data_IF_227375532253
#
_entry.id   IF_227375532253
#
_cell.length_a   1.000
_cell.length_b   1.000
_cell.length_c   1.000
_cell.angle_alpha   90.00
_cell.angle_beta   90.00
_cell.angle_gamma   90.00
#
_symmetry.space_group_name_H-M   'P 1'
#
loop_
_entity.id
_entity.type
_entity.pdbx_description
1 polymer ?
#
# COMPACT_ATOMS: atom_id res chain seq x y z
N UNK A 1 15.81 -10.65 -13.82
CA UNK A 1 15.77 -11.47 -13.23
C UNK A 1 17.35 -12.19 -12.74
N UNK A 2 18.10 -13.24 -13.27
CA UNK A 2 19.14 -13.78 -12.86
C UNK A 2 19.88 -13.22 -11.65
N UNK A 3 20.18 -11.52 -11.29
CA UNK A 3 20.58 -10.93 -10.34
C UNK A 3 20.00 -10.77 -9.03
N UNK A 4 18.48 -11.25 -8.88
CA UNK A 4 17.08 -11.36 -8.34
C UNK A 4 16.60 -12.24 -7.69
N UNK A 5 16.76 -13.39 -8.31
CA UNK A 5 16.47 -14.91 -8.28
C UNK A 5 16.98 -16.21 -7.79
N UNK A 6 17.34 -16.12 -6.63
CA UNK A 6 18.36 -16.97 -6.41
C UNK A 6 17.97 -18.75 -6.91
N UNK A 7 17.21 -18.30 -7.30
CA UNK A 7 16.66 -19.61 -7.98
C UNK A 7 16.87 -19.71 -9.56
N UNK A 8 17.46 -18.97 -10.13
CA UNK A 8 17.97 -18.70 -11.46
C UNK A 8 19.28 -19.28 -11.57
N UNK A 9 19.79 -20.53 -11.96
CA UNK A 9 20.42 -21.37 -12.26
C UNK A 9 21.51 -21.11 -13.52
N UNK A 10 20.45 -20.51 -14.21
CA UNK A 10 21.11 -20.67 -15.84
C UNK A 10 19.71 -19.63 -16.66
N UNK A 11 20.58 -18.60 -17.78
CA UNK A 11 19.61 -18.00 -18.53
C UNK A 11 19.00 -19.21 -19.31
N UNK A 12 19.34 -20.29 -19.37
CA UNK A 12 17.95 -21.40 -20.18
C UNK A 12 17.34 -21.88 -19.57
N UNK A 13 17.11 -21.88 -18.41
CA UNK A 13 16.33 -22.15 -17.18
C UNK A 13 14.89 -20.94 -17.17
N UNK A 14 15.47 -19.81 -17.28
CA UNK A 14 15.09 -18.51 -17.24
C UNK A 14 14.02 -18.70 -18.56
N UNK A 15 14.72 -18.53 -19.83
CA UNK A 15 13.98 -18.53 -20.87
C UNK A 15 13.10 -19.69 -21.26
N UNK A 16 13.29 -21.05 -20.30
CA UNK A 16 12.06 -21.99 -20.51
C UNK A 16 11.19 -22.52 -19.92
N UNK A 17 11.91 -22.05 -18.23
CA UNK A 17 11.12 -22.17 -17.31
C UNK A 17 9.94 -21.15 -16.60
N UNK A 18 10.31 -20.07 -16.96
CA UNK A 18 9.80 -18.65 -16.24
C UNK A 18 8.56 -18.13 -16.89
N UNK A 19 7.50 -18.19 -16.01
CA UNK A 19 6.00 -17.56 -16.63
C UNK A 19 6.33 -16.07 -16.77
N UNK A 20 6.86 -15.71 -15.97
CA UNK A 20 7.42 -13.84 -15.70
C UNK A 20 8.28 -13.63 -16.94
N UNK A 21 9.00 -14.57 -17.32
CA UNK A 21 9.72 -13.98 -18.58
C UNK A 21 8.63 -14.28 -19.64
N UNK A 22 8.26 -15.15 -19.61
CA UNK A 22 7.00 -15.35 -21.06
C UNK A 22 5.97 -14.23 -21.02
N UNK A 23 5.84 -13.87 -20.11
CA UNK A 23 4.41 -13.42 -19.95
C UNK A 23 4.95 -11.70 -20.19
N UNK A 24 6.39 -10.97 -20.01
CA UNK A 24 6.55 -10.10 -20.14
C UNK A 24 7.54 -10.21 -21.90
N UNK A 25 7.77 -10.91 -22.40
CA UNK A 25 7.92 -11.08 -23.62
C UNK A 25 6.85 -10.95 -25.10
N UNK A 26 5.80 -11.71 -24.35
CA UNK A 26 4.61 -12.00 -25.05
C UNK A 26 3.89 -10.14 -24.87
N UNK A 27 4.06 -9.31 -23.69
CA UNK A 27 3.57 -8.12 -23.64
C UNK A 27 4.22 -7.18 -24.72
N UNK A 28 5.01 -7.55 -24.28
CA UNK A 28 6.20 -6.72 -25.62
C UNK A 28 5.59 -6.68 -26.93
N UNK A 29 5.46 -7.49 -27.65
CA UNK A 29 4.37 -8.05 -28.90
C UNK A 29 3.15 -7.77 -28.91
N UNK A 30 2.49 -7.74 -27.97
CA UNK A 30 0.96 -7.18 -28.14
C UNK A 30 1.16 -5.81 -28.02
N UNK A 31 1.58 -5.31 -27.10
CA UNK A 31 2.35 -3.53 -26.90
C UNK A 31 2.68 -3.39 -28.16
N UNK A 32 3.29 -3.73 -28.99
CA UNK A 32 3.54 -3.24 -30.18
C UNK A 32 2.38 -3.56 -31.22
N UNK A 33 1.88 -4.39 -31.66
CA UNK A 33 0.50 -4.90 -31.91
C UNK A 33 -0.80 -4.03 -31.76
N UNK A 34 -0.82 -3.06 -30.40
CA UNK A 34 -1.47 -2.76 -29.96
C UNK A 34 -1.70 -0.83 -30.04
N UNK A 35 0.23 -0.44 -30.40
CA UNK A 35 0.32 0.33 -30.50
C UNK A 35 0.42 1.18 -32.35
N UNK A 36 0.55 -0.43 -33.11
CA UNK A 36 0.07 -0.09 -34.49
C UNK A 36 -1.70 0.09 -35.05
N UNK A 37 -2.70 -0.18 -34.07
CA UNK A 37 -3.79 -0.43 -34.02
C UNK A 37 -4.59 -1.42 -34.25
N UNK A 38 -3.92 -2.40 -34.08
CA UNK A 38 -4.02 -4.07 -33.97
C UNK A 38 -4.89 -4.46 -32.42
N UNK A 39 -5.63 -3.83 -32.32
CA UNK A 39 -6.29 -3.83 -31.10
C UNK A 39 -7.07 -5.48 -30.73
N UNK A 40 -7.85 -5.68 -31.12
CA UNK A 40 -8.42 -6.80 -31.27
C UNK A 40 -7.45 -7.85 -31.21
N UNK A 41 -6.19 -8.29 -31.89
CA UNK A 41 -5.41 -8.84 -31.90
C UNK A 41 -4.56 -9.35 -30.60
N UNK A 42 -4.07 -7.93 -30.32
CA UNK A 42 -3.06 -7.87 -29.73
C UNK A 42 -3.98 -8.26 -28.20
N UNK A 43 -5.26 -8.04 -27.86
CA UNK A 43 -6.03 -8.52 -26.70
C UNK A 43 -6.40 -9.43 -26.46
N UNK A 44 -7.12 -10.31 -27.51
CA UNK A 44 -7.17 -11.88 -28.34
C UNK A 44 -5.53 -12.47 -27.55
N UNK A 45 -4.44 -12.50 -28.21
CA UNK A 45 -2.84 -12.48 -27.32
C UNK A 45 -2.35 -12.78 -26.16
N UNK A 46 -2.89 -11.16 -25.78
CA UNK A 46 -2.86 -10.95 -24.27
C UNK A 46 -3.37 -12.10 -23.06
N UNK A 47 -4.96 -12.89 -23.40
CA UNK A 47 -5.72 -13.68 -23.16
C UNK A 47 -4.92 -14.94 -22.95
N UNK A 48 -4.58 -15.30 -24.02
CA UNK A 48 -3.49 -16.59 -24.23
C UNK A 48 -2.19 -16.65 -23.84
N UNK A 49 -1.59 -15.17 -23.31
CA UNK A 49 -0.47 -15.24 -22.32
C UNK A 49 -1.19 -15.14 -20.84
N UNK A 50 -1.72 -14.62 -21.02
CA UNK A 50 -2.68 -14.57 -19.09
C UNK A 50 -3.26 -16.08 -19.29
N UNK A 51 -3.65 -16.95 -19.86
CA UNK A 51 -3.98 -18.58 -19.55
C UNK A 51 -2.84 -19.25 -19.86
N UNK A 52 -1.72 -18.99 -19.90
CA UNK A 52 -0.33 -20.30 -20.36
C UNK A 52 0.78 -19.53 -19.13
N UNK A 53 0.10 -18.36 -18.70
CA UNK A 53 1.48 -17.59 -17.39
C UNK A 53 0.70 -17.55 -15.99
N UNK A 54 -0.68 -17.37 -16.41
CA UNK A 54 -1.13 -16.86 -15.09
C UNK A 54 -1.15 -15.35 -14.58
N UNK A 55 -0.60 -14.66 -15.82
CA UNK A 55 -0.21 -13.02 -15.66
C UNK A 55 -0.61 -12.53 -16.54
N UNK A 56 -1.59 -11.52 -16.09
CA UNK A 56 -2.55 -10.78 -16.92
C UNK A 56 -1.82 -8.74 -17.09
N UNK A 57 -1.50 -9.06 -18.41
CA UNK A 57 -0.72 -7.67 -18.43
C UNK A 57 -1.65 -6.96 -19.63
N UNK A 58 -2.34 -5.77 -19.52
CA UNK A 58 -3.13 -5.43 -20.45
C UNK A 58 -1.68 -4.50 -21.88
N UNK A 59 -2.00 -5.07 -23.18
CA UNK A 59 -1.47 -4.39 -24.12
C UNK A 59 -1.20 -2.88 -23.75
N UNK A 60 -2.14 -2.23 -23.56
CA UNK A 60 -1.97 -0.55 -23.37
C UNK A 60 -0.78 -0.30 -22.42
N UNK A 61 -0.96 -1.05 -21.16
CA UNK A 61 -0.02 -0.52 -20.38
C UNK A 61 1.37 -0.26 -20.91
N UNK A 62 2.32 0.78 -20.28
CA UNK A 62 3.55 1.14 -20.00
C UNK A 62 4.15 0.62 -18.91
N UNK A 63 5.32 -0.02 -19.88
CA UNK A 63 6.36 -0.53 -18.51
C UNK A 63 7.85 -0.59 -19.22
N UNK A 64 8.54 -0.15 -17.84
CA UNK A 64 10.16 -0.08 -18.20
C UNK A 64 11.36 -0.92 -17.92
N UNK A 65 12.44 -1.00 -18.18
CA UNK A 65 13.51 -2.22 -18.16
C UNK A 65 13.44 -2.60 -17.23
N UNK A 66 13.88 -3.59 -16.62
CA UNK A 66 14.43 -4.56 -15.86
C UNK A 66 13.10 -4.50 -14.62
N UNK A 67 12.00 -4.36 -15.44
CA UNK A 67 10.69 -4.85 -14.69
C UNK A 67 11.02 -6.16 -14.18
N UNK A 68 10.14 -6.33 -13.04
CA UNK A 68 10.61 -7.77 -12.77
C UNK A 68 9.51 -8.48 -11.75
N UNK A 69 8.56 -9.85 -12.18
CA UNK A 69 8.00 -9.98 -11.36
C UNK A 69 7.90 -11.55 -10.77
N UNK A 70 7.59 -11.94 -9.65
CA UNK A 70 8.47 -13.07 -9.17
C UNK A 70 7.17 -13.80 -8.61
N UNK A 71 7.33 -14.96 -8.79
CA UNK A 71 6.29 -16.04 -9.28
C UNK A 71 5.07 -15.96 -9.98
N UNK A 72 4.73 -14.88 -10.25
CA UNK A 72 3.76 -14.31 -11.30
C UNK A 72 2.34 -14.46 -11.26
N UNK A 73 2.00 -15.83 -10.71
CA UNK A 73 0.25 -16.31 -10.90
C UNK A 73 -0.37 -15.08 -9.88
N UNK A 74 -1.53 -14.99 -11.23
CA UNK A 74 -2.34 -14.07 -10.45
C UNK A 74 -2.12 -12.66 -10.11
N UNK A 75 -1.04 -11.85 -10.89
CA UNK A 75 -0.38 -10.16 -10.88
C UNK A 75 -1.61 -9.74 -12.54
N UNK A 76 -2.14 -8.75 -11.90
CA UNK A 76 -3.17 -8.43 -13.00
C UNK A 76 -2.54 -6.50 -13.55
N UNK A 77 -2.60 -6.52 -14.32
CA UNK A 77 -1.46 -4.63 -14.62
C UNK A 77 -2.64 -4.72 -15.96
N UNK A 78 -3.63 -3.00 -15.74
CA UNK A 78 -4.63 -2.54 -16.30
C UNK A 78 -3.95 -2.04 -17.01
N UNK A 79 -4.63 -1.40 -18.26
CA UNK A 79 -4.69 -0.38 -19.64
C UNK A 79 -4.09 0.28 -19.23
N UNK A 80 -4.07 1.73 -18.19
CA UNK A 80 -3.28 2.75 -18.07
C UNK A 80 -2.63 3.09 -17.19
N UNK A 81 -1.63 1.57 -16.72
CA UNK A 81 -0.71 1.44 -15.64
C UNK A 81 0.67 1.85 -16.40
N UNK A 82 1.37 2.64 -15.35
CA UNK A 82 2.45 2.81 -16.07
C UNK A 82 3.65 2.30 -14.98
N UNK A 83 4.99 1.91 -15.41
CA UNK A 83 5.58 1.30 -14.23
C UNK A 83 7.32 1.59 -14.90
N UNK A 84 8.17 1.72 -14.40
CA UNK A 84 9.23 2.45 -14.07
C UNK A 84 10.09 1.22 -14.41
N UNK A 85 11.68 2.03 -14.48
CA UNK A 85 12.69 0.90 -14.57
C UNK A 85 12.64 0.40 -13.12
N UNK A 86 13.37 -1.29 -13.26
CA UNK A 86 13.67 -1.75 -11.92
C UNK A 86 12.73 -2.07 -11.06
N UNK A 87 11.20 -1.99 -11.10
CA UNK A 87 10.28 -2.50 -10.30
C UNK A 87 9.92 -3.66 -10.13
N UNK A 88 9.46 -4.13 -9.22
CA UNK A 88 9.55 -5.35 -9.12
C UNK A 88 8.27 -5.77 -8.05
N UNK A 89 7.30 -6.86 -8.61
CA UNK A 89 6.16 -6.79 -8.07
C UNK A 89 6.19 -8.66 -7.92
N UNK A 90 5.32 -9.13 -6.54
CA UNK A 90 4.91 -10.08 -6.28
C UNK A 90 4.10 -10.85 -7.00
N UNK A 91 3.50 -12.45 -6.97
CA UNK A 91 2.53 -12.74 -7.00
C UNK A 91 1.03 -11.90 -6.40
N UNK A 92 0.20 -12.19 -7.24
CA UNK A 92 -1.32 -11.40 -6.85
C UNK A 92 -1.36 -9.99 -6.65
N UNK A 93 -0.32 -9.64 -7.09
CA UNK A 93 -0.54 -7.57 -7.31
C UNK A 93 -1.49 -7.92 -8.39
N UNK A 94 -2.05 -6.40 -7.84
CA UNK A 94 -3.07 -5.30 -8.55
C UNK A 94 -3.16 -4.26 -9.05
N UNK A 95 -2.63 -3.91 -10.05
CA UNK A 95 -2.55 -2.40 -10.53
C UNK A 95 -3.92 -2.33 -11.48
N UNK A 96 -5.03 -1.49 -10.32
CA UNK A 96 -6.25 -2.21 -10.89
C UNK A 96 -6.45 -0.52 -11.03
N UNK A 97 -8.04 -0.03 -11.38
CA UNK A 97 -8.71 1.04 -11.59
C UNK A 97 -10.00 1.13 -10.94
N UNK A 98 -9.91 2.18 -10.31
CA UNK A 98 -11.42 2.55 -9.52
C UNK A 98 -12.72 2.67 -10.34
N UNK A 99 -14.02 2.00 -9.81
CA UNK A 99 -14.78 2.41 -10.31
C UNK A 99 -14.92 2.06 -11.90
N UNK A 100 -14.84 0.74 -12.35
CA UNK A 100 -15.07 0.40 -13.68
C UNK A 100 -16.34 0.65 -14.29
N UNK A 101 -17.26 0.41 -13.77
CA UNK A 101 -18.77 0.33 -14.15
C UNK A 101 -19.78 1.65 -13.68
N UNK A 102 -18.98 2.98 -13.37
CA UNK A 102 -19.71 4.47 -13.61
C UNK A 102 -19.14 4.61 -14.36
N UNK A 103 -20.21 5.28 -15.29
CA UNK A 103 -19.57 6.02 -16.90
C UNK A 103 -18.74 5.60 -17.80
N UNK A 104 -18.57 4.02 -17.70
CA UNK A 104 -17.89 2.95 -18.62
C UNK A 104 -16.94 3.98 -19.88
N UNK A 105 -18.15 4.34 -20.38
CA UNK A 105 -17.37 4.81 -22.14
C UNK A 105 -16.99 6.23 -21.79
N UNK A 106 -17.28 6.79 -21.02
CA UNK A 106 -16.63 8.62 -20.43
C UNK A 106 -15.01 7.92 -19.95
N UNK A 107 -14.98 6.72 -19.74
CA UNK A 107 -13.75 6.46 -18.74
C UNK A 107 -12.47 6.01 -19.81
N UNK A 108 -12.80 5.29 -21.10
CA UNK A 108 -12.27 4.92 -22.37
C UNK A 108 -11.44 5.57 -22.13
N UNK A 109 -9.85 5.26 -22.44
CA UNK A 109 -8.95 5.65 -22.71
C UNK A 109 -8.75 6.80 -21.30
N UNK A 110 -9.15 6.85 -20.26
CA UNK A 110 -8.48 8.13 -19.58
C UNK A 110 -7.57 6.85 -18.72
N UNK A 111 -6.45 7.64 -18.42
CA UNK A 111 -5.91 7.25 -16.86
C UNK A 111 -7.01 6.68 -15.77
N UNK A 112 -6.67 5.73 -15.25
CA UNK A 112 -7.31 4.96 -14.26
C UNK A 112 -6.87 4.28 -13.20
N UNK A 113 -5.56 3.66 -13.86
CA UNK A 113 -4.32 2.37 -13.45
C UNK A 113 -3.43 3.48 -12.89
N UNK A 114 -2.59 2.88 -12.06
CA UNK A 114 -1.15 3.90 -11.27
C UNK A 114 -0.11 3.85 -11.89
N UNK A 115 0.61 4.68 -11.34
CA UNK A 115 1.69 4.67 -12.02
C UNK A 115 2.46 4.22 -10.65
N UNK A 116 3.93 3.29 -10.96
CA UNK A 116 4.95 3.48 -10.39
C UNK A 116 6.52 3.52 -11.05
N UNK A 117 7.18 4.48 -10.36
CA UNK A 117 8.02 5.41 -10.57
C UNK A 117 9.13 4.51 -10.21
N UNK A 118 10.29 4.54 -10.37
CA UNK A 118 11.79 3.19 -10.47
C UNK A 118 12.12 2.46 -9.29
N UNK A 119 12.22 1.44 -9.20
CA UNK A 119 12.57 0.63 -7.71
C UNK A 119 11.92 0.64 -6.93
N UNK A 120 10.07 0.83 -7.58
CA UNK A 120 9.21 0.55 -6.62
C UNK A 120 9.33 -1.14 -6.14
N UNK A 121 8.97 -1.75 -5.21
CA UNK A 121 8.83 -3.30 -4.45
C UNK A 121 6.92 -3.11 -3.84
N UNK A 122 6.84 -3.99 -4.83
CA UNK A 122 5.06 -4.20 -4.00
C UNK A 122 4.77 -5.69 -3.92
N UNK A 123 4.99 -5.84 -2.24
CA UNK A 123 4.58 -7.31 -1.79
C UNK A 123 3.84 -7.99 -2.51
N UNK A 124 3.45 -9.78 -2.13
CA UNK A 124 2.49 -10.42 -2.86
C UNK A 124 1.24 -9.80 -1.95
N UNK A 125 0.11 -10.47 -3.22
CA UNK A 125 -1.31 -9.94 -2.98
C UNK A 125 -1.74 -8.49 -2.79
N UNK A 126 -0.64 -7.42 -3.05
CA UNK A 126 -1.13 -6.08 -2.63
C UNK A 126 -1.48 -5.59 -3.88
N UNK A 127 -2.89 -4.46 -3.56
CA UNK A 127 -3.60 -4.08 -4.95
C UNK A 127 -3.57 -2.70 -4.47
N UNK A 128 -3.35 -2.13 -5.70
CA UNK A 128 -3.20 -0.59 -6.08
C UNK A 128 -4.07 0.01 -6.81
N UNK A 129 -5.23 0.62 -5.89
CA UNK A 129 -5.83 0.82 -7.23
C UNK A 129 -6.72 2.65 -7.04
N UNK A 130 -6.25 2.69 -8.60
CA UNK A 130 -6.51 3.97 -8.72
C UNK A 130 -4.94 4.84 -9.79
N UNK A 131 -5.73 6.09 -10.25
CA UNK A 131 -4.63 6.77 -11.00
C UNK A 131 -3.72 7.67 -10.29
N UNK A 132 -3.28 7.17 -9.37
CA UNK A 132 -2.21 7.77 -8.57
C UNK A 132 -0.52 7.12 -8.55
N UNK A 133 0.03 8.14 -7.84
CA UNK A 133 1.74 7.88 -8.05
C UNK A 133 2.24 6.82 -6.68
N UNK A 134 2.79 6.03 -6.72
CA UNK A 134 3.68 4.87 -5.99
C UNK A 134 5.36 5.79 -6.90
N UNK A 135 5.95 6.37 -5.42
CA UNK A 135 7.10 7.57 -5.83
C UNK A 135 8.01 5.98 -5.25
N UNK A 136 8.90 6.62 -6.15
CA UNK A 136 10.42 6.04 -6.55
C UNK A 136 11.06 5.45 -5.16
N UNK A 137 11.58 4.33 -5.50
CA UNK A 137 11.88 3.24 -4.59
C UNK A 137 11.05 2.87 -3.09
N UNK A 138 9.84 3.25 -3.17
CA UNK A 138 8.69 3.12 -2.28
C UNK A 138 8.05 1.39 -2.39
N UNK A 139 8.02 1.16 -0.95
CA UNK A 139 7.66 -0.27 -0.88
C UNK A 139 6.42 -0.49 -0.46
N UNK A 140 5.62 -1.39 -1.04
CA UNK A 140 4.53 -1.77 -0.63
C UNK A 140 4.13 -3.32 0.27
N UNK A 141 3.61 -3.79 1.59
CA UNK A 141 3.97 -4.85 1.99
C UNK A 141 2.72 -5.54 1.26
N UNK A 142 2.85 -6.69 1.62
CA UNK A 142 2.16 -8.01 1.35
C UNK A 142 0.90 -7.92 1.23
N UNK A 143 -0.45 -7.86 0.52
CA UNK A 143 -1.83 -7.68 0.69
C UNK A 143 -2.48 -6.31 1.30
N UNK A 144 -1.11 -5.51 1.47
CA UNK A 144 -1.82 -4.06 1.14
C UNK A 144 -2.77 -3.64 0.68
N UNK A 145 -3.63 -2.78 0.79
CA UNK A 145 -4.66 -2.07 -0.21
C UNK A 145 -4.04 -0.62 -0.27
N UNK A 146 -3.87 -0.69 -1.64
CA UNK A 146 -3.06 1.53 -1.12
C UNK A 146 -4.20 1.82 -2.38
N UNK A 147 -4.74 2.83 -1.72
CA UNK A 147 -5.72 4.03 -2.11
C UNK A 147 -5.23 5.40 -2.58
N UNK A 148 -3.61 5.81 -2.13
CA UNK A 148 -3.53 7.28 -2.17
C UNK A 148 -1.99 7.01 -2.75
N UNK A 149 -1.82 8.30 -3.04
CA UNK A 149 0.17 8.32 -3.56
C UNK A 149 1.28 7.76 -2.28
N UNK A 150 1.86 7.17 -2.53
CA UNK A 150 2.83 7.14 -1.86
C UNK A 150 4.35 7.22 -1.90
N UNK A 151 5.07 8.25 -1.15
CA UNK A 151 5.90 9.26 -0.67
C UNK A 151 7.41 7.97 -1.42
N UNK A 152 8.69 9.15 -1.77
CA UNK A 152 9.23 8.60 -1.84
C UNK A 152 10.30 7.93 -1.32
N UNK A 153 10.75 6.81 -0.88
CA UNK A 153 11.27 5.74 -0.26
C UNK A 153 10.49 5.23 1.01
N UNK A 154 9.12 5.60 0.95
CA UNK A 154 8.51 5.29 1.82
C UNK A 154 7.72 3.78 1.91
N UNK A 155 7.49 3.03 3.02
CA UNK A 155 6.52 1.79 2.90
C UNK A 155 5.08 1.76 3.90
N UNK A 156 4.52 1.59 3.24
CA UNK A 156 3.35 1.21 3.68
C UNK A 156 2.67 0.12 3.54
N UNK A 157 1.65 -0.15 4.64
CA UNK A 157 1.05 -1.56 4.73
C UNK A 157 -0.55 -1.37 4.89
N UNK A 158 -0.80 -2.61 5.40
CA UNK A 158 -2.48 -2.76 5.64
C UNK A 158 -3.24 -2.57 5.11
N UNK A 159 -4.70 -2.38 5.08
CA UNK A 159 -5.65 -2.47 4.61
C UNK A 159 -6.89 -1.26 5.26
N UNK A 160 -6.85 -0.03 4.71
CA UNK A 160 -6.42 0.80 3.67
C UNK A 160 -5.06 0.63 4.07
N UNK A 161 -3.88 0.76 3.36
CA UNK A 161 -2.50 1.04 3.27
C UNK A 161 -1.97 2.25 4.37
N UNK A 162 -1.16 1.90 5.08
CA UNK A 162 -0.84 3.38 5.80
C UNK A 162 0.74 3.46 5.85
N UNK A 163 1.58 4.28 5.91
CA UNK A 163 2.74 4.55 6.17
C UNK A 163 3.13 3.83 7.44
N UNK A 164 3.83 3.03 7.49
CA UNK A 164 4.88 2.84 8.56
C UNK A 164 6.56 3.03 8.82
N UNK A 165 7.02 3.35 7.38
CA UNK A 165 8.21 3.91 7.31
C UNK A 165 8.22 5.16 6.37
N UNK A 166 9.37 5.97 6.48
CA UNK A 166 9.26 7.40 5.61
C UNK A 166 10.48 7.20 4.89
N UNK A 167 11.69 6.44 5.61
CA UNK A 167 12.94 6.68 5.63
C UNK A 167 13.33 5.82 4.16
N UNK A 168 14.27 6.01 3.52
CA UNK A 168 14.96 6.05 2.18
C UNK A 168 15.66 4.32 2.86
N UNK A 169 15.72 3.28 2.33
CA UNK A 169 15.97 2.07 2.40
C UNK A 169 16.84 1.54 1.42
N UNK A 170 18.52 1.54 0.77
CA UNK A 170 18.69 1.41 -0.63
C UNK A 170 18.82 0.02 -0.64
N UNK A 171 18.77 -1.00 -0.04
CA UNK A 171 18.75 -2.12 0.29
C UNK A 171 17.77 -2.84 -0.43
N UNK A 172 17.63 -3.62 -1.44
CA UNK A 172 16.66 -4.53 -1.67
C UNK A 172 15.78 -5.26 -0.68
N UNK A 173 14.57 -5.31 -0.46
CA UNK A 173 13.10 -5.86 0.40
C UNK A 173 12.60 -6.71 -0.02
N UNK A 174 12.97 -8.10 0.01
CA UNK A 174 11.58 -9.01 -0.68
C UNK A 174 10.87 -8.89 0.27
N UNK A 175 9.33 -9.00 -0.68
CA UNK A 175 7.80 -8.35 -0.46
C UNK A 175 7.78 -7.10 0.05
N UNK A 176 8.60 -6.30 0.13
CA UNK A 176 7.95 -4.91 -0.02
C UNK A 176 8.04 -4.39 1.87
N UNK A 177 8.39 -5.68 2.46
CA UNK A 177 8.74 -5.56 4.10
C UNK A 177 9.71 -6.15 4.77
N UNK A 178 10.50 -5.48 5.26
CA UNK A 178 12.01 -6.37 6.14
C UNK A 178 11.47 -7.29 7.17
N UNK A 179 11.83 -8.24 6.89
CA UNK A 179 11.55 -9.07 8.28
C UNK A 179 11.66 -9.03 9.54
N UNK A 180 10.76 -8.86 10.59
CA UNK A 180 11.18 -8.22 11.94
C UNK A 180 9.92 -7.18 12.45
N UNK A 181 10.03 -6.51 13.47
CA UNK A 181 9.38 -5.40 13.80
C UNK A 181 9.13 -4.30 13.13
N UNK A 182 7.69 -4.28 12.37
CA UNK A 182 7.14 -3.43 11.35
C UNK A 182 6.05 -2.12 12.47
N UNK A 183 6.33 -1.76 12.85
CA UNK A 183 4.73 -0.75 13.81
C UNK A 183 3.83 -0.92 12.76
N UNK A 184 2.91 -1.84 13.97
CA UNK A 184 1.58 -1.87 13.83
C UNK A 184 0.82 -0.66 13.63
N UNK A 185 0.24 0.08 12.58
CA UNK A 185 -0.50 0.99 12.53
C UNK A 185 -1.64 0.64 13.15
N UNK A 186 -2.59 -0.20 13.81
CA UNK A 186 -3.70 -0.33 14.62
C UNK A 186 -3.41 -0.12 15.78
N UNK A 187 -2.12 -1.03 16.01
CA UNK A 187 -1.30 -1.10 17.46
C UNK A 187 -0.72 0.25 18.40
N UNK A 188 -0.75 0.61 16.73
CA UNK A 188 0.21 2.64 17.83
C UNK A 188 -1.23 3.34 17.91
N UNK A 189 -2.03 3.53 17.40
CA UNK A 189 -3.77 3.66 17.41
C UNK A 189 -3.99 3.52 18.51
N UNK A 190 -4.20 1.93 18.88
CA UNK A 190 -4.86 1.69 19.94
C UNK A 190 -3.85 1.65 21.57
N UNK A 191 -2.54 2.41 21.19
CA UNK A 191 -1.80 2.66 22.22
C UNK A 191 -2.26 4.00 22.51
N UNK A 192 -2.24 5.24 21.39
CA UNK A 192 -2.53 6.28 21.58
C UNK A 192 -4.50 6.50 22.09
N UNK A 193 -5.25 5.98 21.94
CA UNK A 193 -6.48 5.72 22.51
C UNK A 193 -6.35 5.36 24.18
N UNK A 194 -5.27 4.77 24.14
CA UNK A 194 -5.61 4.26 25.57
C UNK A 194 -5.01 5.12 26.49
N UNK A 195 -3.75 5.82 26.28
CA UNK A 195 -2.86 7.42 26.87
C UNK A 195 -4.45 8.45 26.94
N UNK A 196 -5.42 8.42 25.86
CA UNK A 196 -5.99 9.26 25.97
C UNK A 196 -7.30 9.40 26.76
N UNK A 197 -7.35 7.75 26.94
CA UNK A 197 -8.82 7.41 28.00
C UNK A 197 -7.90 7.45 29.27
N UNK A 198 -6.81 7.15 29.73
CA UNK A 198 -5.89 7.36 30.74
C UNK A 198 -5.78 8.89 31.14
N UNK A 199 -5.63 9.74 30.03
CA UNK A 199 -6.11 10.72 30.60
C UNK A 199 -7.40 11.40 31.09
N UNK A 200 -8.07 11.01 30.46
CA UNK A 200 -9.74 11.64 30.65
C UNK A 200 -10.20 10.87 32.00
N UNK A 201 -9.51 9.64 32.45
CA UNK A 201 -9.54 9.15 33.19
C UNK A 201 -9.46 10.06 34.82
N UNK A 202 -7.86 10.48 34.93
CA UNK A 202 -6.78 11.11 35.43
C UNK A 202 -7.71 12.47 35.76
N UNK A 203 -8.50 13.03 34.73
CA UNK A 203 -9.26 14.42 34.54
C UNK A 203 -10.31 14.54 35.41
N UNK A 204 -11.45 13.26 35.15
CA UNK A 204 -12.45 13.01 36.13
C UNK A 204 -12.02 13.12 37.42
N UNK A 205 -11.52 12.00 38.27
CA UNK A 205 -10.54 11.62 39.34
C UNK A 205 -10.17 12.71 39.94
N UNK A 206 -9.55 13.92 39.43
CA UNK A 206 -9.58 14.85 40.41
C UNK A 206 -10.46 15.80 40.06
N UNK A 207 -11.60 15.85 39.22
CA UNK A 207 -12.60 16.84 39.60
C UNK A 207 -13.50 16.93 40.12
N UNK A 208 -13.73 14.87 40.35
CA UNK A 208 -14.49 14.41 41.30
C UNK A 208 -13.99 14.72 42.99
N UNK A 209 -12.75 14.72 43.19
CA UNK A 209 -11.93 15.36 44.27
C UNK A 209 -12.62 16.64 45.09
N UNK A 210 -11.90 17.38 43.87
CA UNK A 210 -12.07 19.20 43.75
C UNK A 210 -13.74 19.27 44.60
N UNK A 211 -15.03 18.76 43.74
CA UNK A 211 -16.10 18.85 43.95
C UNK A 211 -16.85 18.22 45.45
N UNK A 212 -16.04 17.04 45.91
CA UNK A 212 -16.19 16.81 47.38
C UNK A 212 -15.50 17.19 48.29
N UNK A 213 -14.24 17.88 47.60
CA UNK A 213 -13.33 18.84 48.88
C UNK A 213 -14.76 20.16 48.88
N UNK A 214 -15.12 20.72 47.87
CA UNK A 214 -16.48 22.18 47.55
C UNK A 214 -17.28 21.76 48.33
N UNK A 215 -17.92 20.69 48.43
CA UNK A 215 -19.04 20.14 49.08
C UNK A 215 -18.83 19.77 50.64
N UNK A 216 -17.29 19.51 50.94
CA UNK A 216 -16.97 19.49 52.53
C UNK A 216 -16.78 20.84 52.89
N UNK A 217 -16.46 22.10 52.02
CA UNK A 217 -16.17 23.45 52.54
C UNK A 217 -17.56 24.14 52.83
N UNK A 218 -18.72 23.72 52.65
CA UNK A 218 -20.26 24.56 52.61
C UNK A 218 -20.61 23.79 53.76
N UNK A 219 -20.42 22.77 54.16
CA UNK A 219 -21.06 22.47 56.29
C UNK A 219 -20.08 22.23 57.19
N UNK A 220 -19.05 23.63 57.14
CA UNK A 220 -18.64 24.09 58.61
C UNK A 220 -19.37 24.92 59.14
N UNK A 221 -19.90 24.58 60.37
CA UNK A 221 -21.13 25.61 60.82
C UNK A 221 -20.09 26.79 61.30
N UNK A 222 -20.18 28.01 61.52
CA UNK A 222 -19.34 29.24 61.95
C UNK A 222 -19.35 28.90 63.45
N UNK A 223 -18.35 29.14 64.18
CA UNK A 223 -18.10 28.99 65.63
C UNK A 223 -19.24 30.40 66.30
N UNK A 224 -19.88 30.43 67.42
CA UNK A 224 -20.07 31.39 67.53
C UNK A 224 -19.52 32.14 68.25
N UNK A 225 -19.27 33.74 68.28
CA UNK A 225 -18.72 34.81 68.63
C UNK A 225 -19.13 35.10 70.13
N UNK A 226 -18.82 34.48 71.05
CA UNK A 226 -18.54 34.85 72.18
C UNK A 226 -18.16 36.70 72.44
N UNK A 227 -18.95 37.12 72.62
CA UNK A 227 -18.90 38.34 73.03
C UNK A 227 -18.69 38.87 74.63
N UNK A 228 -17.29 39.08 74.90
CA UNK A 228 -17.07 39.63 76.29
C UNK A 228 -17.56 40.78 76.84
N UNK A 229 -18.68 41.32 77.15
CA UNK A 229 -19.21 41.80 78.12
C UNK A 229 -18.63 41.87 79.15
N UNK A 230 -17.68 43.08 79.30
CA UNK A 230 -17.04 43.60 80.36
C UNK A 230 -18.13 44.45 81.05
N UNK A 231 -17.82 44.13 83.06
CA UNK A 231 -17.98 44.96 84.06
C UNK A 231 -17.34 43.92 85.16
#
# INVERSE_FOLDING_TARGET
MIARDPAARSRWEIALCYPAFHAIMGYRGTNWLWKRGFRITARFLSQILRWLTGIEIHPGATIGKRFFIDHGMGVVIGETAEIGDDVTLYQGVTLGGTSPSVNSDGQRGLKRHPTLEDGVIVGSGAQILGPFIVRKNARVGGNAVVLSEVPEGATVVGIPAKIVRREKDDRFCAYGTPLGDLPDPVARALEELGREVQTLRNQVAALEADRAGTAAGADTPAKPRIVAASE
#
